data_IF_601850843149
#
_entry.id   IF_601850843149
#
_cell.length_a   1.000
_cell.length_b   1.000
_cell.length_c   1.000
_cell.angle_alpha   90.00
_cell.angle_beta   90.00
_cell.angle_gamma   90.00
#
_symmetry.space_group_name_H-M   'P 1'
#
loop_
_entity.id
_entity.type
_entity.pdbx_description
1 polymer ?
#
# COMPACT_ATOMS: atom_id res chain seq x y z
N UNK A 1 22.33 -0.40 2.99
CA UNK A 1 21.95 -0.99 2.17
C UNK A 1 20.06 -0.94 1.69
N UNK A 2 19.04 -1.32 2.28
CA UNK A 2 17.85 -0.71 2.38
C UNK A 2 17.45 0.65 1.91
N UNK A 3 18.37 1.31 2.40
CA UNK A 3 18.04 3.01 1.82
C UNK A 3 18.44 3.02 0.69
N UNK A 4 19.94 2.14 -0.01
CA UNK A 4 20.30 2.39 -1.25
C UNK A 4 19.35 2.02 -1.95
N UNK A 5 18.42 0.98 -1.51
CA UNK A 5 17.96 0.07 -2.49
C UNK A 5 16.17 0.22 -2.60
N UNK A 6 15.69 1.36 -1.68
CA UNK A 6 14.59 2.35 -1.49
C UNK A 6 14.79 3.73 -2.09
N UNK A 7 15.65 3.96 -2.39
CA UNK A 7 16.29 5.27 -3.20
C UNK A 7 16.10 4.90 -4.71
N UNK A 8 16.92 3.71 -5.07
CA UNK A 8 17.05 3.47 -6.41
C UNK A 8 15.73 2.64 -7.21
N UNK A 9 14.87 2.17 -6.25
CA UNK A 9 13.47 1.56 -6.59
C UNK A 9 12.17 2.89 -6.01
N UNK A 10 12.79 3.67 -5.39
CA UNK A 10 11.62 4.95 -5.33
C UNK A 10 10.81 4.05 -4.42
N UNK A 11 10.48 3.36 -3.51
CA UNK A 11 9.76 2.74 -2.58
C UNK A 11 10.11 3.08 -1.41
N UNK A 12 9.38 3.21 -0.59
CA UNK A 12 9.57 3.49 1.14
C UNK A 12 10.29 2.72 1.56
N UNK A 13 11.05 3.46 2.71
CA UNK A 13 12.04 2.28 3.33
C UNK A 13 11.10 1.25 4.37
N UNK A 14 10.11 1.48 4.60
CA UNK A 14 9.49 0.64 5.32
C UNK A 14 9.20 -0.59 4.48
N UNK A 15 9.02 -0.19 3.56
CA UNK A 15 8.20 -1.01 2.85
C UNK A 15 9.45 -2.14 1.90
N UNK A 16 10.55 -1.69 1.90
CA UNK A 16 11.89 -2.78 1.51
C UNK A 16 12.23 -3.76 2.65
N UNK A 17 12.06 -2.76 4.20
CA UNK A 17 12.27 -3.07 5.13
C UNK A 17 11.67 -4.91 5.69
N UNK A 18 10.36 -4.64 5.15
CA UNK A 18 9.28 -5.57 5.79
C UNK A 18 9.34 -6.86 4.13
N UNK A 19 9.18 -6.50 3.05
CA UNK A 19 9.07 -7.00 1.85
C UNK A 19 10.32 -7.81 1.60
N UNK A 20 11.43 -7.00 1.60
CA UNK A 20 12.84 -7.41 0.97
C UNK A 20 13.39 -8.23 1.87
N UNK A 21 13.63 -7.27 3.27
CA UNK A 21 14.57 -7.57 4.23
C UNK A 21 13.88 -8.55 5.24
N UNK A 22 12.66 -8.72 4.78
CA UNK A 22 12.12 -9.50 5.47
C UNK A 22 11.57 -9.45 6.94
N UNK A 23 12.50 -7.93 7.13
CA UNK A 23 11.91 -7.86 8.90
C UNK A 23 10.84 -7.97 9.44
N UNK A 24 10.50 -8.20 10.75
CA UNK A 24 9.24 -8.79 11.20
C UNK A 24 8.87 -7.14 12.03
N UNK A 25 7.77 -6.83 11.70
CA UNK A 25 6.93 -5.66 11.99
C UNK A 25 7.37 -5.06 13.57
N UNK A 26 7.39 -6.21 14.62
CA UNK A 26 7.08 -5.90 15.93
C UNK A 26 8.94 -5.52 16.10
N UNK A 27 9.52 -5.83 15.27
CA UNK A 27 10.88 -5.45 15.48
C UNK A 27 11.77 -3.99 14.76
N UNK A 28 11.14 -3.89 13.95
CA UNK A 28 11.09 -2.37 13.44
C UNK A 28 10.48 -1.52 14.02
N UNK A 29 9.22 -1.51 14.67
CA UNK A 29 8.27 -0.91 15.34
C UNK A 29 9.29 -0.46 17.12
N UNK A 30 10.00 -1.83 17.87
CA UNK A 30 10.73 -1.17 18.47
C UNK A 30 11.65 -0.77 18.28
N UNK A 31 12.12 -0.67 16.91
CA UNK A 31 13.34 0.17 16.54
C UNK A 31 12.80 1.63 15.97
N UNK A 32 11.49 2.02 16.41
CA UNK A 32 11.03 3.26 15.92
C UNK A 32 10.64 3.87 17.46
N UNK A 33 10.15 2.97 18.45
CA UNK A 33 9.91 3.12 19.71
C UNK A 33 11.23 3.62 20.26
N UNK A 34 12.43 2.85 20.19
CA UNK A 34 13.77 3.44 20.84
C UNK A 34 14.11 4.83 20.10
N UNK A 35 14.32 5.11 19.15
CA UNK A 35 14.09 6.38 18.03
C UNK A 35 13.81 7.19 18.54
N UNK A 36 12.41 7.31 18.18
CA UNK A 36 11.63 8.02 18.99
C UNK A 36 11.57 9.03 20.49
N UNK A 37 11.67 7.54 21.14
CA UNK A 37 11.47 7.53 22.84
C UNK A 37 9.96 7.92 22.92
N UNK A 38 9.06 7.23 22.24
CA UNK A 38 7.53 7.03 21.93
C UNK A 38 7.01 5.58 21.89
N UNK A 39 6.03 5.03 22.67
CA UNK A 39 5.79 3.88 22.66
C UNK A 39 5.15 3.70 21.26
N UNK A 40 5.28 1.91 20.61
CA UNK A 40 4.93 1.96 19.22
C UNK A 40 3.65 1.01 19.12
N UNK A 41 2.58 1.12 18.47
CA UNK A 41 1.61 0.90 18.71
C UNK A 41 1.26 0.57 17.08
N UNK A 42 1.50 -1.14 17.41
CA UNK A 42 1.03 -1.76 15.80
C UNK A 42 -0.55 -1.95 15.81
N UNK A 43 -0.61 -2.65 14.43
CA UNK A 43 -2.31 -3.20 14.44
C UNK A 43 -2.45 -4.63 14.84
N UNK A 44 -3.35 -3.84 15.59
CA UNK A 44 -4.39 -5.64 16.24
C UNK A 44 -5.96 -5.72 15.97
N UNK A 45 -6.40 -6.93 15.27
CA UNK A 45 -7.72 -6.98 15.33
C UNK A 45 -8.64 -6.77 16.13
N UNK A 46 -7.77 -6.91 17.37
CA UNK A 46 -8.56 -7.18 18.55
C UNK A 46 -8.80 -5.46 19.39
N UNK A 47 -8.31 -4.25 18.78
CA UNK A 47 -8.29 -2.62 18.52
C UNK A 47 -9.31 -2.59 17.87
N UNK A 48 -10.59 -2.20 18.87
CA UNK A 48 -11.73 -1.36 17.84
C UNK A 48 -11.47 -0.22 18.35
N UNK A 49 -11.50 0.86 17.27
CA UNK A 49 -11.68 2.06 17.07
C UNK A 49 -12.92 2.49 16.92
N UNK A 50 -13.68 3.36 18.34
CA UNK A 50 -14.82 3.55 18.11
C UNK A 50 -15.13 5.03 17.19
N UNK A 51 -15.95 4.72 16.17
CA UNK A 51 -16.57 5.72 15.39
C UNK A 51 -16.28 7.28 15.55
N UNK A 52 -16.58 7.69 17.06
CA UNK A 52 -16.95 8.83 17.81
C UNK A 52 -14.73 9.17 17.62
N UNK A 53 -14.49 8.83 17.78
CA UNK A 53 -12.49 9.00 17.05
C UNK A 53 -13.05 9.63 15.68
N UNK A 54 -13.60 9.71 15.00
CA UNK A 54 -13.05 9.80 13.35
C UNK A 54 -14.15 11.23 13.03
N UNK A 55 -15.09 11.59 14.13
CA UNK A 55 -16.31 12.45 14.18
C UNK A 55 -15.93 13.79 13.73
N UNK A 56 -16.28 14.01 12.10
CA UNK A 56 -15.27 15.20 11.24
C UNK A 56 -14.45 14.95 10.71
N UNK A 57 -13.81 13.59 10.48
CA UNK A 57 -12.91 13.30 10.07
C UNK A 57 -12.37 12.52 8.76
N UNK A 58 -11.84 12.63 7.86
CA UNK A 58 -11.77 12.41 6.15
C UNK A 58 -10.73 11.04 6.55
N UNK A 59 -11.27 9.71 6.69
CA UNK A 59 -10.31 8.66 6.40
C UNK A 59 -9.07 8.53 5.23
N UNK A 60 -9.78 9.28 4.59
CA UNK A 60 -9.07 9.08 3.40
C UNK A 60 -7.31 10.11 3.42
N UNK A 61 -8.11 11.50 3.97
CA UNK A 61 -7.01 12.23 4.55
C UNK A 61 -5.94 11.81 5.46
N UNK A 62 -6.69 11.24 6.79
CA UNK A 62 -5.93 10.43 7.65
C UNK A 62 -4.42 9.86 7.20
N UNK A 63 -5.15 8.59 6.12
CA UNK A 63 -4.60 7.58 5.06
C UNK A 63 -3.10 8.31 4.91
N UNK A 64 -3.74 9.39 3.65
CA UNK A 64 -2.70 9.90 3.02
C UNK A 64 -2.04 10.91 3.76
N UNK A 65 -2.08 11.23 5.13
CA UNK A 65 -1.06 11.84 6.05
C UNK A 65 -0.39 10.71 6.88
N UNK A 66 -0.64 9.63 6.92
CA UNK A 66 0.01 8.84 7.65
C UNK A 66 -0.41 8.86 9.34
N UNK A 67 -1.02 9.09 9.58
CA UNK A 67 -1.63 9.32 11.30
C UNK A 67 -3.14 9.22 11.16
N UNK A 68 -3.68 7.69 12.49
CA UNK A 68 -4.58 8.10 12.62
C UNK A 68 -5.35 8.17 14.26
N UNK A 69 -5.90 9.06 14.77
CA UNK A 69 -6.71 8.98 16.14
C UNK A 69 -7.32 7.72 16.55
N UNK A 70 -6.27 7.19 17.78
CA UNK A 70 -6.55 5.82 18.32
C UNK A 70 -7.32 6.45 19.55
N UNK A 71 -7.90 7.38 20.43
CA UNK A 71 -8.62 7.92 21.24
C UNK A 71 -8.95 9.25 20.91
N UNK A 72 -10.45 9.59 21.34
CA UNK A 72 -10.47 10.83 21.52
C UNK A 72 -11.47 11.43 22.62
N UNK A 73 -11.41 11.86 23.52
CA UNK A 73 -11.59 12.33 24.72
C UNK A 73 -11.55 13.68 24.83
N UNK A 74 -12.63 14.10 25.81
CA UNK A 74 -12.72 15.22 25.80
C UNK A 74 -11.72 16.41 26.46
N UNK A 75 -10.52 16.26 26.86
CA UNK A 75 -9.47 17.01 26.70
C UNK A 75 -8.10 16.68 26.30
N UNK A 76 -7.94 15.24 25.75
CA UNK A 76 -7.29 14.84 25.30
C UNK A 76 -7.65 13.91 24.08
N UNK A 77 -6.39 13.90 23.18
CA UNK A 77 -6.45 13.24 22.25
C UNK A 77 -5.00 11.94 21.95
N UNK A 78 -5.15 10.79 21.89
CA UNK A 78 -3.75 9.99 21.20
C UNK A 78 -4.11 9.34 20.25
N UNK A 79 -2.62 9.71 19.13
CA UNK A 79 -2.62 10.09 17.98
C UNK A 79 -1.41 8.92 17.85
N UNK A 80 -1.84 8.32 16.56
CA UNK A 80 -0.74 7.52 15.88
C UNK A 80 -0.23 7.87 14.64
N UNK A 81 1.02 8.46 14.79
CA UNK A 81 2.10 8.86 13.60
C UNK A 81 2.88 7.63 13.23
N UNK A 82 3.45 8.08 11.85
CA UNK A 82 4.36 7.35 11.36
C UNK A 82 6.06 8.28 11.71
N UNK A 83 6.04 9.53 11.69
CA UNK A 83 6.73 10.09 12.16
C UNK A 83 6.35 11.43 12.87
N UNK A 84 7.02 11.92 14.05
CA UNK A 84 6.32 12.50 15.09
C UNK A 84 7.39 13.83 15.22
N UNK A 85 8.27 13.45 13.95
CA UNK A 85 9.07 14.69 13.97
C UNK A 85 8.88 15.71 12.65
N UNK A 86 7.76 15.19 11.89
CA UNK A 86 7.19 16.25 11.26
C UNK A 86 6.58 17.26 11.92
N UNK A 87 6.79 18.57 12.18
CA UNK A 87 6.27 19.77 12.88
C UNK A 87 5.30 20.31 12.49
N UNK A 88 5.05 20.26 10.34
CA UNK A 88 4.01 20.92 9.98
C UNK A 88 2.76 19.73 10.07
N UNK A 89 3.02 18.42 10.17
CA UNK A 89 1.77 17.47 10.33
C UNK A 89 1.18 17.77 11.64
N UNK A 90 2.41 17.77 13.24
CA UNK A 90 1.94 17.75 13.98
C UNK A 90 1.18 19.26 14.83
N UNK A 91 1.71 20.17 14.30
CA UNK A 91 0.63 21.70 14.41
C UNK A 91 -0.71 21.23 13.33
N UNK A 92 -0.67 20.82 12.14
CA UNK A 92 -2.07 20.21 11.51
C UNK A 92 -2.87 19.61 12.49
N UNK A 93 -2.59 18.62 12.79
CA UNK A 93 -3.07 17.85 14.14
C UNK A 93 -3.75 18.48 14.90
N UNK A 94 -2.96 19.27 15.62
CA UNK A 94 -3.32 20.55 16.84
C UNK A 94 -4.52 21.22 16.29
N UNK A 95 -4.22 21.39 15.02
CA UNK A 95 -5.59 22.66 14.71
C UNK A 95 -6.84 21.91 15.01
N UNK A 96 -6.93 20.49 14.36
CA UNK A 96 -8.05 19.68 14.25
C UNK A 96 -8.25 19.42 15.74
N UNK A 97 -7.90 19.33 16.97
CA UNK A 97 -7.88 18.62 18.62
C UNK A 97 -8.06 20.32 19.09
N UNK A 98 -8.14 21.83 18.49
CA UNK A 98 -8.15 22.37 19.39
C UNK A 98 -8.40 22.53 21.14
N UNK A 99 -7.77 23.01 21.96
CA UNK A 99 -8.16 23.16 23.02
C UNK A 99 -7.85 21.22 23.61
N UNK A 100 -7.10 20.37 23.32
CA UNK A 100 -6.99 19.20 23.42
C UNK A 100 -5.77 18.80 23.56
N UNK A 101 -4.92 18.17 24.63
CA UNK A 101 -3.62 17.99 24.58
C UNK A 101 -3.45 16.60 23.99
N UNK A 102 -2.61 16.49 23.09
CA UNK A 102 -2.13 15.58 22.01
C UNK A 102 -0.98 14.42 22.74
N UNK A 103 -1.49 13.52 22.82
CA UNK A 103 -0.51 12.39 23.28
C UNK A 103 -0.14 11.51 21.83
N UNK A 104 0.97 11.27 22.23
CA UNK A 104 1.77 10.84 20.51
C UNK A 104 2.32 9.36 21.06
N UNK A 105 1.59 8.73 19.78
CA UNK A 105 2.56 7.39 19.67
C UNK A 105 3.58 7.29 18.31
N UNK A 106 3.66 6.51 17.65
CA UNK A 106 4.44 5.81 16.90
C UNK A 106 4.18 4.49 16.24
N UNK A 107 3.60 4.53 14.85
CA UNK A 107 3.23 3.17 14.07
C UNK A 107 3.77 3.64 12.82
N UNK A 108 3.84 2.24 12.53
CA UNK A 108 4.39 1.82 10.94
C UNK A 108 3.02 2.41 10.07
N UNK A 109 3.01 3.14 9.09
CA UNK A 109 2.00 3.09 7.89
C UNK A 109 1.53 2.34 7.42
N UNK A 110 1.66 1.38 7.34
CA UNK A 110 1.23 -0.13 6.89
C UNK A 110 -0.44 -0.36 8.47
N UNK A 111 0.21 -0.07 9.62
CA UNK A 111 -0.43 -0.35 10.80
C UNK A 111 -1.29 0.55 10.68
N UNK A 112 -1.15 1.86 10.33
CA UNK A 112 -2.18 3.28 10.59
C UNK A 112 -3.10 2.81 9.07
N UNK A 113 -2.55 2.18 8.20
CA UNK A 113 -3.97 2.14 7.25
C UNK A 113 -4.33 0.89 7.51
N UNK A 114 -4.06 -0.14 8.32
CA UNK A 114 -4.66 -1.17 8.72
C UNK A 114 -6.11 -0.79 10.07
N UNK A 115 -5.28 0.64 10.51
CA UNK A 115 -6.34 0.59 11.88
C UNK A 115 -7.45 1.54 10.92
N UNK A 116 -7.06 2.18 9.86
CA UNK A 116 -8.33 3.25 9.10
C UNK A 116 -9.25 2.39 8.48
N UNK A 117 -8.38 1.59 7.76
CA UNK A 117 -9.44 0.50 7.26
C UNK A 117 -10.41 -0.38 8.31
N UNK A 118 -10.09 -1.00 9.57
CA UNK A 118 -10.67 -1.17 10.05
C UNK A 118 -11.81 -0.12 10.80
N UNK A 119 -11.58 0.69 11.02
CA UNK A 119 -12.14 1.39 11.10
C UNK A 119 -13.81 1.90 10.30
N UNK A 120 -13.74 1.77 9.03
CA UNK A 120 -14.51 2.20 7.70
C UNK A 120 -15.75 1.16 8.38
N UNK A 121 -16.43 2.06 7.82
CA UNK A 121 -18.06 2.02 8.10
C UNK A 121 -18.48 1.18 6.92
N UNK A 122 -20.12 0.35 6.70
CA UNK A 122 -20.09 -0.08 5.58
C UNK A 122 -20.21 1.27 4.30
N UNK A 123 -21.09 1.68 4.98
CA UNK A 123 -21.59 2.88 4.27
C UNK A 123 -20.16 3.65 3.34
N UNK A 124 -19.07 4.01 4.06
CA UNK A 124 -17.66 4.47 3.84
C UNK A 124 -17.16 3.42 2.90
N UNK A 125 -17.49 1.83 3.03
CA UNK A 125 -16.91 1.11 2.19
C UNK A 125 -17.74 1.13 0.78
N UNK A 126 -18.92 1.68 0.94
CA UNK A 126 -19.73 1.11 -0.25
C UNK A 126 -19.62 2.48 -1.05
N UNK A 127 -19.35 4.15 -0.42
CA UNK A 127 -19.12 4.91 -0.90
C UNK A 127 -17.60 5.77 -1.66
N UNK A 128 -17.00 4.05 -1.77
CA UNK A 128 -15.60 4.05 -2.45
C UNK A 128 -14.34 4.75 -1.37
N UNK A 129 -14.68 5.07 -0.65
CA UNK A 129 -13.03 5.60 0.83
C UNK A 129 -12.47 4.15 0.85
N UNK A 130 -13.11 3.21 1.23
CA UNK A 130 -11.66 2.02 0.95
C UNK A 130 -11.19 1.64 -0.22
N UNK A 131 -11.73 1.91 -1.27
CA UNK A 131 -10.90 1.91 -3.03
C UNK A 131 -10.18 2.71 -2.99
N UNK A 132 -10.40 4.12 -2.44
CA UNK A 132 -9.76 5.04 -2.71
C UNK A 132 -8.24 5.04 -1.79
N UNK A 133 -8.03 4.59 -0.32
CA UNK A 133 -6.93 4.07 0.07
C UNK A 133 -6.53 2.91 -0.43
N UNK A 134 -7.01 2.04 -1.06
CA UNK A 134 -6.45 0.82 -2.03
C UNK A 134 -5.61 1.29 -3.05
N UNK A 135 -6.56 2.24 -4.09
CA UNK A 135 -5.90 2.68 -4.74
C UNK A 135 -4.66 3.46 -5.35
N UNK A 136 -4.62 4.57 -3.76
CA UNK A 136 -3.18 5.29 -3.28
C UNK A 136 -1.81 3.95 -3.52
N UNK A 137 -2.31 3.34 -3.17
CA UNK A 137 -1.22 2.10 -2.94
C UNK A 137 -0.82 1.24 -4.43
N UNK A 138 -2.23 0.98 -5.08
CA UNK A 138 -1.69 0.92 -6.55
C UNK A 138 -0.78 1.47 -7.68
N UNK A 139 -1.44 2.91 -7.01
CA UNK A 139 -0.77 3.89 -7.93
C UNK A 139 0.87 4.20 -7.34
N UNK A 140 1.63 3.80 -6.26
CA UNK A 140 2.51 4.25 -5.71
C UNK A 140 3.22 2.56 -6.34
N UNK A 141 2.65 1.74 -6.89
CA UNK A 141 3.17 0.69 -7.45
C UNK A 141 3.43 0.67 -8.37
N UNK A 142 2.82 1.46 -9.57
CA UNK A 142 2.84 1.13 -10.88
C UNK A 142 3.40 2.86 -10.89
N UNK A 143 3.81 3.91 -10.54
CA UNK A 143 4.70 4.81 -10.56
C UNK A 143 5.98 4.08 -10.55
N UNK A 144 6.17 3.46 -9.51
CA UNK A 144 7.14 2.52 -9.41
C UNK A 144 7.76 2.03 -10.60
N UNK A 145 6.72 0.79 -11.17
CA UNK A 145 6.85 0.18 -13.07
C UNK A 145 7.12 1.24 -13.36
N UNK A 146 6.35 2.00 -13.41
CA UNK A 146 6.49 3.05 -14.82
C UNK A 146 7.88 3.66 -15.14
N UNK A 147 8.03 4.51 -13.91
CA UNK A 147 9.99 4.59 -13.40
C UNK A 147 10.82 3.72 -14.10
N UNK A 148 10.53 2.72 -13.43
CA UNK A 148 11.69 0.87 -13.89
C UNK A 148 11.65 1.22 -15.38
N UNK A 149 10.06 0.99 -16.08
CA UNK A 149 10.26 0.69 -17.39
C UNK A 149 10.95 1.57 -17.95
N UNK A 150 11.15 3.15 -17.70
CA UNK A 150 11.36 3.90 -18.38
C UNK A 150 12.75 3.93 -19.08
N UNK A 151 13.34 3.58 -18.13
CA UNK A 151 14.79 3.76 -17.80
C UNK A 151 15.43 2.68 -18.54
N UNK A 152 14.71 1.13 -18.66
CA UNK A 152 14.93 0.23 -19.51
C UNK A 152 14.70 0.29 -20.80
N UNK A 153 13.62 0.99 -21.24
CA UNK A 153 13.06 1.98 -22.73
C UNK A 153 14.04 2.32 -23.36
N UNK A 154 15.03 3.30 -22.87
CA UNK A 154 16.02 3.88 -22.98
C UNK A 154 17.58 3.34 -23.48
N UNK A 155 17.26 2.37 -22.83
CA UNK A 155 18.43 1.62 -22.93
C UNK A 155 18.53 0.32 -23.95
N UNK A 156 17.47 0.30 -24.38
CA UNK A 156 16.94 -0.70 -25.21
C UNK A 156 17.20 -0.69 -27.28
N UNK A 157 18.05 -0.61 -27.58
CA UNK A 157 18.40 -0.13 -29.19
C UNK A 157 17.80 -1.67 -30.09
N UNK A 158 17.38 -2.58 -29.54
CA UNK A 158 16.91 -4.17 -29.97
C UNK A 158 16.04 -4.46 -29.81
N UNK A 159 14.60 -5.25 -30.35
CA UNK A 159 13.90 -5.69 -29.84
C UNK A 159 13.64 -6.97 -29.10
N UNK A 160 14.79 -8.03 -28.77
CA UNK A 160 15.21 -9.21 -28.48
C UNK A 160 15.38 -9.08 -26.72
N UNK A 161 15.62 -8.12 -26.36
CA UNK A 161 15.76 -8.40 -25.03
C UNK A 161 14.51 -7.65 -23.39
N UNK A 162 13.50 -8.54 -24.01
CA UNK A 162 12.19 -7.78 -22.85
C UNK A 162 12.46 -8.83 -21.61
N UNK A 163 13.54 -9.80 -21.94
CA UNK A 163 13.84 -10.73 -20.25
C UNK A 163 14.28 -10.30 -19.21
N UNK A 164 14.33 -9.36 -19.08
CA UNK A 164 15.45 -8.76 -18.38
C UNK A 164 14.23 -8.42 -16.90
N UNK A 165 13.32 -8.29 -16.49
CA UNK A 165 12.43 -8.36 -15.40
C UNK A 165 12.15 -9.54 -15.37
N UNK A 166 12.35 -9.95 -13.43
CA UNK A 166 12.33 -11.40 -13.15
C UNK A 166 10.87 -11.55 -12.20
N UNK A 167 10.33 -12.25 -12.30
CA UNK A 167 8.78 -12.49 -11.67
C UNK A 167 9.35 -12.86 -10.07
N UNK A 168 10.33 -12.90 -9.98
CA UNK A 168 10.88 -12.79 -8.38
C UNK A 168 11.46 -11.40 -7.74
N UNK A 169 10.88 -10.26 -8.92
CA UNK A 169 11.21 -8.99 -8.77
C UNK A 169 10.34 -8.49 -7.42
N UNK A 170 10.30 -7.75 -6.01
CA UNK A 170 10.01 -7.43 -4.92
C UNK A 170 8.65 -6.62 -5.34
N UNK A 171 8.55 -6.00 -6.13
CA UNK A 171 7.77 -4.79 -7.33
C UNK A 171 6.28 -6.01 -7.86
N UNK A 172 7.08 -6.75 -8.89
CA UNK A 172 5.87 -7.84 -9.39
C UNK A 172 5.37 -8.87 -8.20
N UNK A 173 6.25 -9.12 -7.23
CA UNK A 173 5.71 -9.76 -6.64
C UNK A 173 4.21 -8.99 -5.34
N UNK A 174 4.71 -8.09 -5.03
CA UNK A 174 3.79 -7.12 -4.40
C UNK A 174 2.36 -6.97 -5.32
N UNK A 175 2.81 -6.64 -6.36
CA UNK A 175 1.76 -6.16 -7.62
C UNK A 175 0.21 -7.20 -7.56
N UNK A 176 1.41 -8.75 -7.43
CA UNK A 176 0.23 -9.48 -8.05
C UNK A 176 -0.63 -10.07 -6.81
N UNK A 177 0.07 -9.75 -5.75
CA UNK A 177 -0.44 -10.10 -4.38
C UNK A 177 -1.56 -8.85 -3.90
N UNK A 178 -1.41 -7.96 -4.45
CA UNK A 178 -2.32 -6.74 -4.06
C UNK A 178 -3.66 -6.88 -4.80
N UNK A 179 -3.38 -7.70 -6.12
CA UNK A 179 -4.43 -7.75 -6.95
C UNK A 179 -5.33 -8.63 -6.63
N UNK A 180 -4.41 -9.46 -5.91
CA UNK A 180 -5.23 -10.84 -5.26
C UNK A 180 -6.07 -10.58 -4.35
N UNK A 181 -5.52 -9.78 -3.71
CA UNK A 181 -6.07 -9.22 -1.72
C UNK A 181 -7.50 -8.67 -2.33
N UNK A 182 -7.15 -7.42 -3.16
CA UNK A 182 -8.60 -6.86 -3.98
C UNK A 182 -9.38 -7.01 -4.07
N UNK A 183 -9.31 -8.05 -4.92
CA UNK A 183 -9.92 -9.23 -5.73
C UNK A 183 -10.78 -9.77 -4.36
N UNK A 184 -10.12 -10.25 -3.73
CA UNK A 184 -11.15 -11.31 -2.48
C UNK A 184 -11.93 -10.13 -1.86
N UNK A 185 -11.30 -8.80 -1.06
CA UNK A 185 -11.79 -8.14 -0.32
C UNK A 185 -12.99 -7.63 -0.82
N UNK A 186 -13.05 -7.40 -2.36
CA UNK A 186 -13.74 -6.50 -3.09
C UNK A 186 -15.08 -7.95 -3.71
N UNK A 187 -15.17 -9.20 -3.61
CA UNK A 187 -16.05 -10.08 -3.37
C UNK A 187 -16.13 -10.70 -5.24
N UNK A 188 -14.64 -9.92 -5.86
CA UNK A 188 -14.61 -10.64 -7.20
C UNK A 188 -14.42 -12.20 -7.61
N UNK A 189 -15.34 -12.45 -8.38
CA UNK A 189 -15.72 -13.72 -8.88
C UNK A 189 -14.74 -14.45 -9.78
N UNK A 190 -14.30 -13.05 -10.45
CA UNK A 190 -12.98 -13.68 -11.82
C UNK A 190 -11.94 -12.66 -11.83
N UNK A 191 -11.00 -12.97 -11.98
CA UNK A 191 -9.66 -11.72 -12.39
C UNK A 191 -9.45 -12.30 -13.33
N UNK A 192 -9.73 -11.23 -14.78
CA UNK A 192 -8.71 -11.31 -16.22
C UNK A 192 -7.49 -10.73 -16.07
N UNK A 193 -6.62 -11.24 -16.88
CA UNK A 193 -5.67 -10.65 -16.91
C UNK A 193 -5.14 -10.81 -18.87
N UNK A 194 -4.97 -9.50 -19.24
CA UNK A 194 -5.20 -9.63 -20.92
C UNK A 194 -4.29 -9.18 -21.15
N UNK A 195 -2.94 -9.69 -21.58
CA UNK A 195 -1.79 -9.11 -22.21
C UNK A 195 -2.32 -8.18 -23.77
N UNK A 196 -2.16 -7.18 -23.73
CA UNK A 196 -1.88 -6.41 -24.56
C UNK A 196 -0.97 -6.84 -26.25
N UNK A 197 -1.44 -6.74 -27.38
CA UNK A 197 -0.71 -6.82 -28.58
C UNK A 197 1.00 -5.56 -28.46
N UNK A 198 1.56 -6.47 -28.83
CA UNK A 198 2.93 -5.76 -29.03
C UNK A 198 3.31 -4.62 -27.95
N UNK A 199 3.61 -3.06 -27.76
CA UNK A 199 3.74 -2.76 -26.97
C UNK A 199 2.39 -2.04 -26.09
N UNK A 200 1.47 -2.25 -25.92
CA UNK A 200 0.12 -2.41 -25.68
C UNK A 200 0.40 -2.43 -23.51
N UNK A 201 -0.39 -2.36 -23.09
CA UNK A 201 -0.39 -2.38 -21.70
C UNK A 201 -1.17 -3.88 -20.93
N UNK A 202 -0.68 -4.43 -19.75
CA UNK A 202 -1.66 -5.51 -19.75
C UNK A 202 -2.32 -4.65 -18.97
N UNK A 203 -3.84 -5.18 -19.33
CA UNK A 203 -4.94 -4.97 -18.63
C UNK A 203 -5.71 -5.77 -17.85
N UNK A 204 -5.67 -5.74 -16.44
CA UNK A 204 -6.52 -6.14 -15.39
C UNK A 204 -7.43 -6.00 -15.30
N UNK A 205 -8.91 -6.87 -15.08
CA UNK A 205 -10.51 -6.60 -15.13
C UNK A 205 -10.70 -7.28 -13.87
N UNK A 206 -11.76 -7.09 -13.47
CA UNK A 206 -12.45 -7.48 -12.17
C UNK A 206 -13.78 -8.26 -12.62
N UNK A 207 -14.41 -9.44 -12.57
CA UNK A 207 -15.86 -9.48 -13.10
C UNK A 207 -16.64 -9.96 -11.49
N UNK A 208 -17.26 -8.49 -10.77
CA UNK A 208 -18.48 -8.43 -10.16
C UNK A 208 -19.68 -8.65 -10.57
N UNK A 209 -20.54 -9.44 -10.34
CA UNK A 209 -22.45 -9.26 -10.19
C UNK A 209 -22.50 -9.57 -12.11
N UNK A 210 -21.57 -10.36 -12.98
CA UNK A 210 -21.66 -10.47 -14.35
C UNK A 210 -21.38 -9.12 -15.22
N UNK A 211 -20.30 -8.33 -14.35
CA UNK A 211 -20.20 -6.82 -15.32
C UNK A 211 -18.43 -7.29 -14.87
N UNK A 212 -17.81 -6.73 -16.23
CA UNK A 212 -16.45 -6.56 -16.50
C UNK A 212 -16.35 -4.86 -15.99
N UNK A 213 -15.01 -5.20 -15.27
CA UNK A 213 -14.85 -3.59 -15.38
C UNK A 213 -13.17 -3.80 -15.20
N UNK A 214 -12.48 -2.88 -16.17
CA UNK A 214 -10.87 -2.46 -16.11
C UNK A 214 -10.82 -1.91 -14.33
N UNK A 215 -9.75 -3.04 -13.92
CA UNK A 215 -9.19 -2.69 -12.07
C UNK A 215 -7.96 -1.96 -12.52
N UNK A 216 -7.31 -2.45 -13.53
CA UNK A 216 -5.61 -1.76 -13.64
C UNK A 216 -4.95 -1.86 -14.84
N UNK A 217 -4.19 -0.80 -15.55
CA UNK A 217 -3.02 -1.25 -16.80
C UNK A 217 -1.86 -0.92 -16.08
N UNK A 218 -0.86 -2.33 -16.42
CA UNK A 218 0.08 -2.68 -16.38
C UNK A 218 1.04 -2.42 -17.62
N UNK A 219 2.54 -1.52 -17.58
CA UNK A 219 3.38 -1.96 -18.53
C UNK A 219 3.62 -2.79 -19.14
N UNK A 220 3.52 -3.03 -20.47
CA UNK A 220 3.80 -4.20 -21.35
C UNK A 220 5.06 -5.34 -20.66
N UNK A 221 5.97 -4.28 -20.48
CA UNK A 221 6.99 -4.88 -20.42
C UNK A 221 7.52 -5.89 -18.89
N UNK A 222 5.93 -5.91 -18.14
CA UNK A 222 6.05 -6.68 -17.16
C UNK A 222 4.98 -7.62 -17.51
N UNK A 223 4.50 -7.70 -18.14
CA UNK A 223 3.83 -8.71 -19.35
C UNK A 223 3.94 -10.41 -18.29
N UNK A 224 5.30 -10.68 -18.98
CA UNK A 224 6.10 -12.10 -18.54
C UNK A 224 6.51 -12.40 -16.96
N UNK A 225 6.82 -11.55 -16.72
CA UNK A 225 7.15 -11.65 -15.42
C UNK A 225 6.06 -11.55 -13.81
N UNK A 226 4.34 -10.88 -14.52
CA UNK A 226 3.36 -11.34 -14.08
C UNK A 226 2.35 -12.79 -14.19
N UNK A 227 3.14 -12.93 -15.45
CA UNK A 227 2.51 -14.51 -15.79
C UNK A 227 3.15 -16.08 -14.65
N UNK A 228 4.60 -15.66 -15.35
CA UNK A 228 5.40 -16.32 -14.27
C UNK A 228 4.92 -16.27 -12.80
N UNK A 229 5.09 -15.30 -12.15
CA UNK A 229 4.50 -14.85 -10.63
C UNK A 229 2.99 -15.94 -10.95
N UNK A 230 2.19 -15.61 -11.33
CA UNK A 230 1.15 -16.17 -11.50
C UNK A 230 1.54 -17.78 -11.89
N UNK A 231 1.75 -18.02 -12.54
CA UNK A 231 2.39 -19.78 -12.92
C UNK A 231 2.85 -20.47 -11.82
N UNK A 232 3.94 -19.70 -10.57
CA UNK A 232 4.80 -20.42 -9.40
C UNK A 232 3.85 -20.08 -8.27
N UNK A 233 2.42 -19.36 -8.12
CA UNK A 233 2.04 -19.13 -7.27
C UNK A 233 1.40 -20.05 -7.45
N UNK A 234 0.58 -21.06 -8.39
CA UNK A 234 -0.30 -22.05 -8.98
C UNK A 234 0.25 -23.35 -8.69
N UNK A 235 1.76 -23.19 -8.86
CA UNK A 235 2.50 -24.67 -9.00
C UNK A 235 1.98 -25.00 -10.28
N UNK A 236 2.07 -24.08 -10.91
CA UNK A 236 2.23 -24.56 -12.60
C UNK A 236 3.67 -24.22 -13.60
N UNK A 237 3.86 -25.04 -14.65
CA UNK A 237 5.14 -25.17 -15.70
C UNK A 237 5.51 -23.91 -16.15
N UNK A 238 6.39 -23.08 -15.98
CA UNK A 238 6.50 -21.59 -16.21
C UNK A 238 7.28 -22.07 -17.75
N UNK A 239 7.78 -23.33 -18.39
CA UNK A 239 8.09 -23.30 -19.32
C UNK A 239 7.16 -23.10 -20.38
N UNK A 240 5.68 -23.49 -20.25
CA UNK A 240 4.63 -23.22 -21.36
C UNK A 240 4.30 -21.88 -21.80
#
# INVERSE_FOLDING_TARGET
EAIAKARKNRLDIETVLLSDLKLKRKDLGKSLELYYSLTYQGFNDSIVLPQSNFSGLNKTYLAKNHWVPLQNDENSALILVDDPTDKVRIQNIQMIFPKKKLELKVGLKIDIREFLLSAMTEDEAISGAAEEIQKEEMSSLLDTLHDESTDVVESMQDDDEVNAISETDSTIVRLVNKVLTDAYDQGISDIHIEPGNGKKPVKVRFRKDGACQVYQEIPFLYKQAIISRIKIMSKLDIAE
#
